data_IF_239262464394
#
_entry.id   IF_239262464394
#
_cell.length_a   1.000
_cell.length_b   1.000
_cell.length_c   1.000
_cell.angle_alpha   90.00
_cell.angle_beta   90.00
_cell.angle_gamma   90.00
#
_symmetry.space_group_name_H-M   'P 1'
#
loop_
_entity.id
_entity.type
_entity.pdbx_description
1 polymer ?
#
# COMPACT_ATOMS: atom_id res chain seq x y z
N UNK A 1 -32.58 -0.78 -21.14
CA UNK A 1 -32.43 -0.01 -22.04
C UNK A 1 -33.64 -0.36 -23.06
N UNK A 2 -34.02 -1.43 -23.34
CA UNK A 2 -35.51 -1.42 -24.10
C UNK A 2 -36.45 -0.88 -23.75
N UNK A 3 -37.00 -0.96 -22.33
CA UNK A 3 -38.22 -0.93 -21.77
C UNK A 3 -37.93 1.08 -22.12
N UNK A 4 -36.95 1.93 -21.56
CA UNK A 4 -36.95 3.25 -21.98
C UNK A 4 -37.10 3.34 -23.23
N UNK A 5 -36.60 2.63 -24.11
CA UNK A 5 -36.50 3.08 -25.90
C UNK A 5 -37.94 3.15 -25.94
N UNK A 6 -38.62 2.03 -25.35
CA UNK A 6 -40.05 1.96 -25.96
C UNK A 6 -41.41 2.85 -24.95
N UNK A 7 -40.76 3.08 -24.31
CA UNK A 7 -41.54 4.56 -23.43
C UNK A 7 -41.11 5.87 -23.74
N UNK A 8 -39.87 6.30 -24.31
CA UNK A 8 -39.29 7.07 -24.73
C UNK A 8 -39.75 7.47 -26.10
N UNK A 9 -40.67 6.60 -27.02
CA UNK A 9 -41.27 6.42 -28.39
C UNK A 9 -39.35 6.24 -29.01
N UNK A 10 -38.85 5.83 -28.71
CA UNK A 10 -37.04 5.90 -29.54
C UNK A 10 -36.84 4.97 -30.22
N UNK A 11 -35.68 4.87 -30.36
CA UNK A 11 -35.19 3.15 -30.90
C UNK A 11 -34.34 3.21 -29.88
N UNK A 12 -33.64 2.03 -29.67
CA UNK A 12 -32.62 1.37 -28.57
C UNK A 12 -31.04 1.91 -28.56
N UNK A 13 -30.70 2.56 -29.94
CA UNK A 13 -29.66 2.89 -30.10
C UNK A 13 -29.39 4.30 -29.80
N UNK A 14 -30.93 5.10 -29.97
CA UNK A 14 -30.83 6.44 -29.66
C UNK A 14 -30.62 7.08 -27.92
N UNK A 15 -31.43 5.74 -27.21
CA UNK A 15 -31.06 6.21 -25.68
C UNK A 15 -29.55 5.69 -25.45
N UNK A 16 -28.97 4.46 -26.06
CA UNK A 16 -27.58 4.07 -25.67
C UNK A 16 -26.58 5.44 -26.15
N UNK A 17 -26.85 6.43 -27.28
CA UNK A 17 -25.73 7.55 -27.47
C UNK A 17 -26.64 8.34 -26.26
N UNK A 18 -27.67 8.85 -26.15
CA UNK A 18 -27.92 9.65 -25.13
C UNK A 18 -26.85 9.36 -23.53
N UNK A 19 -27.03 8.23 -23.11
CA UNK A 19 -26.71 8.23 -22.24
C UNK A 19 -25.36 8.00 -21.97
N UNK A 20 -24.95 7.50 -23.20
CA UNK A 20 -23.28 7.83 -23.44
C UNK A 20 -23.08 9.30 -23.97
N UNK A 21 -23.52 9.94 -23.56
CA UNK A 21 -23.40 11.18 -23.64
C UNK A 21 -23.13 12.21 -25.21
N UNK A 22 -23.56 11.67 -25.82
CA UNK A 22 -23.81 11.84 -27.65
C UNK A 22 -24.44 13.17 -27.54
N UNK A 23 -24.46 14.11 -27.89
CA UNK A 23 -25.78 14.95 -28.05
C UNK A 23 -26.76 15.06 -28.88
N UNK A 24 -28.24 14.48 -28.59
CA UNK A 24 -29.24 14.49 -29.17
C UNK A 24 -30.33 15.22 -29.09
N UNK A 25 -31.33 15.58 -29.80
CA UNK A 25 -31.94 16.54 -30.08
C UNK A 25 -32.53 16.88 -28.93
N UNK A 26 -33.16 18.04 -28.16
CA UNK A 26 -33.19 18.04 -27.01
C UNK A 26 -34.73 17.86 -26.49
N UNK A 27 -35.85 17.30 -27.68
CA UNK A 27 -36.55 17.30 -27.37
C UNK A 27 -36.76 15.58 -26.93
N UNK A 28 -36.00 15.03 -27.58
CA UNK A 28 -35.61 13.29 -27.65
C UNK A 28 -35.10 13.09 -25.88
N UNK A 29 -33.93 14.27 -25.63
CA UNK A 29 -33.10 14.18 -24.74
C UNK A 29 -34.49 14.56 -23.08
N UNK A 30 -35.20 14.97 -23.37
CA UNK A 30 -36.64 15.25 -22.10
C UNK A 30 -37.21 13.74 -22.31
N UNK A 31 -37.55 13.00 -23.18
CA UNK A 31 -38.42 12.17 -23.27
C UNK A 31 -37.82 10.87 -22.90
N UNK A 32 -36.41 10.86 -23.32
CA UNK A 32 -35.36 9.42 -22.45
C UNK A 32 -35.17 9.86 -21.02
N UNK A 33 -35.28 11.17 -20.78
CA UNK A 33 -34.92 11.30 -19.05
C UNK A 33 -36.09 11.22 -18.25
N UNK A 34 -36.90 11.48 -18.83
CA UNK A 34 -38.66 11.18 -18.22
C UNK A 34 -38.79 9.43 -18.22
N UNK A 35 -38.56 9.12 -19.13
CA UNK A 35 -38.89 7.66 -19.16
C UNK A 35 -37.09 6.60 -18.23
N UNK A 36 -36.35 7.25 -17.67
CA UNK A 36 -35.35 7.34 -17.21
C UNK A 36 -36.05 7.09 -15.88
N UNK A 37 -35.96 8.11 -15.53
CA UNK A 37 -36.88 8.66 -14.15
C UNK A 37 -38.14 7.40 -13.99
N UNK A 38 -39.01 7.54 -15.11
CA UNK A 38 -39.87 6.46 -14.72
C UNK A 38 -39.84 5.08 -14.68
N UNK A 39 -39.14 4.71 -14.99
CA UNK A 39 -38.85 3.07 -14.56
C UNK A 39 -37.51 2.95 -13.69
N UNK A 40 -37.13 3.95 -13.15
CA UNK A 40 -35.86 3.87 -11.88
C UNK A 40 -35.02 3.07 -12.98
N UNK A 41 -34.73 3.62 -14.13
CA UNK A 41 -33.77 2.79 -14.86
C UNK A 41 -32.11 2.97 -14.64
N UNK A 42 -31.29 1.85 -13.89
CA UNK A 42 -30.05 2.58 -13.73
C UNK A 42 -29.66 1.64 -15.08
N UNK A 43 -28.69 2.55 -15.38
CA UNK A 43 -27.77 2.07 -16.91
C UNK A 43 -26.32 1.62 -16.56
N UNK A 44 -26.49 0.17 -16.81
CA UNK A 44 -25.76 -0.95 -16.27
C UNK A 44 -24.00 -0.58 -17.02
N UNK A 45 -23.51 0.00 -16.22
CA UNK A 45 -21.95 -0.06 -16.09
C UNK A 45 -20.48 -1.20 -16.78
N UNK A 46 -21.19 -1.71 -16.19
CA UNK A 46 -20.25 -3.14 -17.11
C UNK A 46 -20.77 -3.18 -18.59
N UNK A 47 -22.13 -3.20 -18.97
CA UNK A 47 -22.58 -3.10 -20.76
C UNK A 47 -21.91 -2.19 -21.13
N UNK A 48 -21.58 -0.92 -20.48
CA UNK A 48 -21.12 0.30 -20.87
C UNK A 48 -19.27 0.30 -20.95
N UNK A 49 -19.09 -0.84 -20.15
CA UNK A 49 -17.44 -0.74 -20.44
C UNK A 49 -17.05 -1.74 -21.40
N UNK A 50 -18.10 -2.55 -21.57
CA UNK A 50 -17.85 -3.60 -23.03
C UNK A 50 -17.57 -2.86 -24.08
N UNK A 51 -18.27 -1.85 -24.21
CA UNK A 51 -18.01 -0.82 -25.82
C UNK A 51 -17.65 0.31 -25.51
N UNK A 52 -16.35 0.57 -24.63
CA UNK A 52 -15.52 1.38 -24.71
C UNK A 52 -14.02 1.10 -23.79
N UNK A 53 -13.92 -0.14 -23.74
CA UNK A 53 -12.80 -0.53 -23.32
C UNK A 53 -12.26 -0.58 -22.14
N UNK A 54 -13.23 0.18 -21.20
CA UNK A 54 -12.37 0.76 -20.01
C UNK A 54 -14.07 0.93 -19.16
N UNK A 55 -13.63 0.15 -17.60
CA UNK A 55 -14.41 -0.17 -16.77
C UNK A 55 -14.10 0.83 -15.62
N UNK A 56 -13.35 1.95 -15.51
CA UNK A 56 -13.10 2.83 -14.47
C UNK A 56 -13.62 2.10 -13.47
N UNK A 57 -12.36 1.25 -13.17
CA UNK A 57 -11.86 0.60 -12.62
C UNK A 57 -10.69 0.04 -12.40
N UNK A 58 -9.96 0.28 -10.83
CA UNK A 58 -8.34 -0.06 -10.36
C UNK A 58 -8.79 -0.70 -9.32
N UNK A 59 -8.14 -2.42 -9.70
CA UNK A 59 -7.64 -3.23 -8.40
C UNK A 59 -6.33 -2.64 -7.69
N UNK A 60 -6.82 -2.89 -6.48
CA UNK A 60 -5.76 -2.74 -5.20
C UNK A 60 -6.00 -4.29 -4.29
N UNK A 61 -4.61 -4.50 -4.53
CA UNK A 61 -4.38 -6.01 -4.30
C UNK A 61 -3.31 -5.63 -3.02
N UNK A 62 -3.60 -5.89 -1.61
CA UNK A 62 -3.18 -6.14 -0.10
C UNK A 62 -2.86 -7.34 0.38
N UNK A 63 -1.67 -7.51 0.70
CA UNK A 63 -1.57 -8.78 2.09
C UNK A 63 -2.74 -8.97 2.93
N UNK A 64 -2.77 -7.67 3.38
CA UNK A 64 -4.25 -7.77 5.16
C UNK A 64 -4.43 -6.45 4.93
N UNK A 65 -5.54 -5.79 5.18
CA UNK A 65 -6.33 -4.68 5.49
C UNK A 65 -6.06 -4.49 7.23
N UNK A 66 -5.97 -5.42 7.93
CA UNK A 66 -5.62 -4.43 9.25
C UNK A 66 -4.56 -4.04 9.38
N UNK A 67 -3.45 -4.12 8.69
CA UNK A 67 -2.35 -3.26 8.94
C UNK A 67 -2.47 -1.75 8.79
N UNK A 68 -2.20 -0.77 9.83
CA UNK A 68 -2.76 0.37 9.70
C UNK A 68 -2.12 1.42 8.36
N UNK A 69 -0.63 0.87 7.97
CA UNK A 69 0.13 1.37 6.69
C UNK A 69 -0.83 0.99 5.55
N UNK A 70 -1.46 -0.22 5.50
CA UNK A 70 -2.29 -0.76 4.46
C UNK A 70 -3.40 0.35 3.99
N UNK A 71 -4.33 -0.07 5.08
CA UNK A 71 -5.62 0.61 5.07
C UNK A 71 -5.47 2.02 4.98
N UNK A 72 -4.29 3.10 5.29
CA UNK A 72 -4.11 4.25 5.09
C UNK A 72 -3.80 4.60 3.58
N UNK A 73 -2.84 3.40 2.95
CA UNK A 73 -2.49 3.48 1.59
C UNK A 73 -3.71 3.01 0.91
N UNK A 74 -4.84 2.50 1.22
CA UNK A 74 -6.03 2.11 0.56
C UNK A 74 -6.62 3.34 0.61
N UNK A 75 -7.02 3.95 1.52
CA UNK A 75 -7.72 5.24 1.52
C UNK A 75 -7.32 6.50 0.69
N UNK A 76 -5.89 6.68 0.63
CA UNK A 76 -5.77 7.89 -0.22
C UNK A 76 -5.75 6.85 -1.89
N UNK A 77 -5.63 5.91 -1.95
CA UNK A 77 -5.65 5.12 -3.64
C UNK A 77 -7.06 5.58 -3.69
N UNK A 78 -8.13 5.35 -3.26
CA UNK A 78 -9.56 5.42 -3.46
C UNK A 78 -9.76 6.80 -3.60
N UNK A 79 -9.21 7.62 -2.52
CA UNK A 79 -9.24 9.07 -2.54
C UNK A 79 -8.74 9.72 -4.02
N UNK A 80 -7.57 9.18 -4.85
CA UNK A 80 -7.20 9.89 -5.98
C UNK A 80 -7.83 9.16 -6.73
N UNK A 81 -8.10 7.89 -6.89
CA UNK A 81 -8.79 7.29 -8.05
C UNK A 81 -10.05 7.75 -8.40
N UNK A 82 -11.22 8.28 -7.20
CA UNK A 82 -12.13 8.87 -7.34
C UNK A 82 -12.28 10.49 -8.15
N UNK A 83 -11.47 11.14 -7.38
CA UNK A 83 -10.82 12.11 -8.25
C UNK A 83 -11.11 12.25 -9.78
N UNK A 84 -10.87 11.26 -10.13
CA UNK A 84 -10.42 10.68 -11.88
C UNK A 84 -11.50 9.65 -12.17
N UNK A 85 -12.56 9.56 -11.52
CA UNK A 85 -13.89 9.06 -11.60
C UNK A 85 -13.70 7.49 -11.98
N UNK A 86 -13.00 7.15 -11.65
CA UNK A 86 -12.47 5.68 -10.79
C UNK A 86 -12.68 5.02 -9.93
N UNK A 87 -13.23 3.42 -9.73
CA UNK A 87 -14.25 3.26 -8.63
C UNK A 87 -12.42 2.12 -8.04
N UNK A 88 -12.10 2.01 -6.57
CA UNK A 88 -11.54 0.50 -6.28
C UNK A 88 -12.14 -0.20 -5.96
N UNK A 89 -11.43 -1.54 -6.44
CA UNK A 89 -12.18 -3.06 -6.16
C UNK A 89 -10.85 -3.62 -5.20
N UNK A 90 -10.73 -3.71 -4.08
CA UNK A 90 -9.74 -4.03 -3.11
C UNK A 90 -9.64 -5.03 -2.72
N UNK A 91 -8.73 -5.82 -2.46
CA UNK A 91 -8.34 -7.44 -3.25
C UNK A 91 -7.73 -7.57 -1.87
N UNK A 92 -8.06 -8.41 -0.72
CA UNK A 92 -7.20 -8.61 0.40
C UNK A 92 -6.67 -10.32 0.44
N UNK A 93 -5.37 -10.70 -0.10
CA UNK A 93 -4.76 -11.51 -0.33
C UNK A 93 -4.88 -12.75 1.14
N UNK A 94 -4.69 -12.21 2.29
CA UNK A 94 -4.21 -12.94 3.04
C UNK A 94 -2.91 -13.18 2.66
N UNK A 95 -1.97 -12.99 2.41
CA UNK A 95 -0.69 -13.61 1.80
C UNK A 95 -0.63 -15.00 0.90
N UNK A 96 -1.58 -14.60 0.20
CA UNK A 96 -2.23 -16.28 -0.71
C UNK A 96 -1.79 -16.15 -2.24
N UNK A 97 -0.51 -16.64 -2.39
CA UNK A 97 -0.56 -16.61 -3.84
C UNK A 97 -1.89 -16.98 -5.21
N UNK A 98 -2.53 -17.81 -4.57
CA UNK A 98 -3.62 -18.18 -5.26
C UNK A 98 -4.70 -17.10 -5.67
N UNK A 99 -4.78 -16.36 -4.11
CA UNK A 99 -5.51 -14.97 -4.32
C UNK A 99 -4.97 -14.20 -5.27
N UNK A 100 -4.01 -13.70 -4.98
CA UNK A 100 -3.24 -12.99 -5.83
C UNK A 100 -3.29 -12.84 -7.19
N UNK A 101 -3.14 -14.52 -7.83
CA UNK A 101 -3.08 -14.97 -9.06
C UNK A 101 -4.43 -14.73 -9.34
N UNK A 102 -5.62 -14.75 -8.99
CA UNK A 102 -7.10 -14.81 -9.31
C UNK A 102 -7.39 -12.90 -9.73
N UNK A 103 -6.43 -12.30 -8.66
CA UNK A 103 -6.92 -10.57 -8.55
C UNK A 103 -5.92 -10.43 -10.22
N UNK A 104 -5.05 -10.62 -10.19
CA UNK A 104 -4.47 -10.34 -11.25
C UNK A 104 -5.12 -10.39 -12.30
N UNK A 105 -5.76 -12.02 -12.70
CA UNK A 105 -6.72 -12.04 -14.10
C UNK A 105 -7.87 -11.12 -14.23
N UNK A 106 -8.02 -10.70 -12.93
CA UNK A 106 -9.12 -9.43 -13.08
C UNK A 106 -9.01 -8.38 -14.68
N UNK A 107 -7.52 -7.86 -14.66
CA UNK A 107 -7.76 -7.30 -16.20
C UNK A 107 -7.82 -8.46 -17.25
N UNK A 108 -7.31 -9.27 -17.43
CA UNK A 108 -7.54 -10.14 -18.65
C UNK A 108 -9.17 -10.51 -18.67
N UNK A 109 -9.64 -10.59 -17.42
CA UNK A 109 -11.21 -10.53 -17.51
C UNK A 109 -11.98 -9.23 -17.80
N UNK A 110 -11.69 -8.38 -18.33
CA UNK A 110 -11.88 -7.02 -18.24
C UNK A 110 -13.02 -6.20 -17.05
N UNK A 111 -12.51 -6.58 -16.06
CA UNK A 111 -13.17 -6.44 -15.03
C UNK A 111 -12.45 -5.12 -14.33
N UNK A 112 -10.69 -4.93 -14.88
CA UNK A 112 -10.57 -3.05 -13.98
C UNK A 112 -9.64 -3.13 -15.03
N UNK A 113 -9.06 -1.35 -15.18
CA UNK A 113 -8.60 -1.02 -16.33
C UNK A 113 -6.88 -1.43 -15.52
N UNK A 114 -6.50 -1.35 -14.39
CA UNK A 114 -5.48 -1.82 -13.91
C UNK A 114 -4.95 -2.30 -12.60
N UNK A 115 -3.87 -1.98 -12.17
CA UNK A 115 -3.39 -3.08 -10.60
C UNK A 115 -2.69 -2.44 -10.20
N UNK A 116 -2.95 -2.17 -8.53
CA UNK A 116 -1.91 -1.60 -8.23
C UNK A 116 -1.73 -2.72 -6.83
N UNK A 117 -0.35 -3.06 -6.51
CA UNK A 117 -0.15 -4.23 -5.51
C UNK A 117 0.85 -4.50 -4.55
N UNK A 118 0.83 -4.69 -3.30
CA UNK A 118 1.49 -5.07 -2.39
C UNK A 118 1.20 -6.20 -2.18
N UNK A 119 2.34 -6.65 -2.85
CA UNK A 119 2.46 -8.13 -2.77
C UNK A 119 3.96 -9.07 -2.00
N UNK A 120 4.06 -10.25 -1.42
CA UNK A 120 5.12 -10.50 -0.73
C UNK A 120 5.23 -12.28 -1.34
N UNK A 121 4.16 -12.49 -2.21
CA UNK A 121 4.32 -14.29 -2.73
C UNK A 121 4.72 -13.95 -4.41
N UNK A 122 5.23 -14.90 -5.08
CA UNK A 122 5.33 -15.48 -6.01
C UNK A 122 4.34 -15.20 -7.34
N UNK A 123 4.24 -14.47 -7.57
CA UNK A 123 2.98 -13.96 -8.37
C UNK A 123 3.19 -13.67 -9.76
N UNK A 124 5.22 -13.48 -10.31
CA UNK A 124 5.45 -13.24 -11.38
C UNK A 124 5.47 -13.13 -12.57
N UNK A 125 5.00 -14.79 -12.61
CA UNK A 125 4.64 -15.57 -13.85
C UNK A 125 3.48 -15.56 -14.23
N UNK A 126 2.23 -14.49 -12.95
CA UNK A 126 0.86 -14.23 -13.60
C UNK A 126 1.36 -12.96 -14.53
N UNK A 127 2.01 -12.48 -14.59
CA UNK A 127 2.15 -10.81 -15.12
C UNK A 127 3.19 -10.95 -16.27
N UNK A 128 1.98 -10.42 -17.31
CA UNK A 128 2.53 -9.71 -18.61
C UNK A 128 2.77 -9.17 -19.09
N UNK A 129 3.86 -8.99 -19.75
CA UNK A 129 4.08 -7.22 -20.54
C UNK A 129 3.37 -6.57 -21.22
N UNK A 130 2.94 -5.11 -20.60
CA UNK A 130 1.96 -4.58 -21.13
C UNK A 130 0.36 -4.45 -19.78
N UNK A 131 0.56 -5.21 -18.99
CA UNK A 131 -0.76 -5.53 -17.67
C UNK A 131 -0.12 -4.12 -17.39
N UNK A 132 -1.44 -3.20 -17.03
CA UNK A 132 -1.39 -1.78 -16.28
C UNK A 132 -1.65 -2.03 -15.12
N UNK A 133 0.04 -2.64 -14.38
CA UNK A 133 0.55 -3.03 -13.44
C UNK A 133 1.18 -2.21 -12.42
N UNK A 134 1.48 -1.65 -11.34
CA UNK A 134 2.41 -0.79 -10.42
C UNK A 134 2.24 -1.58 -9.18
N UNK A 135 3.70 -1.50 -8.73
CA UNK A 135 4.51 -2.30 -7.55
C UNK A 135 4.66 -1.39 -6.43
N UNK A 136 3.98 -1.69 -5.08
CA UNK A 136 4.83 -0.71 -4.10
C UNK A 136 5.89 -1.80 -3.31
N UNK A 137 6.94 -1.00 -3.02
CA UNK A 137 7.79 -1.19 -2.62
C UNK A 137 8.81 -2.80 -3.14
N UNK A 138 8.02 -3.61 -3.97
CA UNK A 138 8.94 -4.49 -5.01
C UNK A 138 8.94 -4.54 -6.25
N UNK A 139 10.39 -5.18 -6.89
CA UNK A 139 10.64 -5.30 -8.45
C UNK A 139 9.92 -6.54 -8.51
N UNK A 140 9.86 -6.48 -9.59
CA UNK A 140 10.27 -7.59 -10.58
C UNK A 140 10.63 -7.45 -11.67
N UNK A 141 10.92 -8.97 -12.58
CA UNK A 141 12.19 -8.97 -13.39
C UNK A 141 11.08 -8.71 -14.70
N UNK A 142 9.73 -8.69 -15.49
CA UNK A 142 9.19 -8.07 -15.83
C UNK A 142 9.09 -6.57 -15.80
N UNK A 143 8.68 -5.52 -16.93
CA UNK A 143 9.06 -4.33 -16.71
C UNK A 143 7.66 -3.62 -16.32
N UNK A 144 7.81 -3.39 -15.02
CA UNK A 144 6.82 -3.17 -14.15
C UNK A 144 7.37 -2.04 -13.64
N UNK A 145 5.78 -0.98 -13.81
CA UNK A 145 6.14 0.39 -13.35
C UNK A 145 5.93 -0.18 -11.37
N UNK A 146 6.80 0.36 -10.81
CA UNK A 146 7.05 0.97 -9.27
C UNK A 146 7.20 1.64 -8.07
N UNK A 147 6.86 1.95 -7.15
CA UNK A 147 6.08 3.21 -6.33
C UNK A 147 6.91 2.65 -4.89
N UNK A 148 8.03 3.05 -4.17
CA UNK A 148 8.84 2.91 -2.95
C UNK A 148 8.99 3.91 -2.21
N UNK A 149 9.01 4.03 -1.23
CA UNK A 149 10.13 4.60 0.52
C UNK A 149 11.12 4.85 -0.35
N UNK A 150 12.22 5.53 0.27
CA UNK A 150 13.69 4.75 0.27
C UNK A 150 14.13 4.66 1.13
N UNK A 151 13.82 2.88 1.26
CA UNK A 151 14.35 1.78 2.30
C UNK A 151 15.49 1.95 2.99
N UNK A 152 16.27 2.50 1.66
CA UNK A 152 18.26 2.36 2.62
C UNK A 152 17.79 3.69 3.20
N UNK A 153 17.55 5.34 3.11
CA UNK A 153 17.51 6.26 3.25
C UNK A 153 16.72 5.90 5.17
N UNK A 154 15.55 4.72 4.99
CA UNK A 154 14.94 4.55 6.15
C UNK A 154 16.30 4.21 7.20
N UNK A 155 16.51 3.14 6.93
CA UNK A 155 17.57 2.26 8.19
C UNK A 155 18.69 3.46 8.18
N UNK A 156 19.21 4.19 7.08
CA UNK A 156 20.38 5.48 7.27
C UNK A 156 19.94 6.24 8.34
N UNK A 157 18.64 6.59 8.45
CA UNK A 157 18.40 7.66 8.94
C UNK A 157 17.99 7.16 10.48
N UNK A 158 16.92 5.77 10.81
CA UNK A 158 17.24 5.05 11.91
C UNK A 158 18.24 5.64 12.66
N UNK A 159 19.59 5.09 12.08
CA UNK A 159 20.79 4.89 12.65
C UNK A 159 21.05 5.72 13.00
N UNK A 160 21.22 7.19 12.77
CA UNK A 160 21.81 8.50 12.48
C UNK A 160 20.58 9.10 14.39
N UNK A 161 19.21 8.87 13.91
CA UNK A 161 18.54 9.47 15.01
C UNK A 161 19.10 8.36 16.60
N UNK A 162 18.89 7.29 16.57
CA UNK A 162 19.37 6.93 17.92
C UNK A 162 20.63 7.00 18.34
N UNK A 163 21.93 7.02 17.43
CA UNK A 163 22.86 7.13 17.55
C UNK A 163 23.16 9.00 18.37
N UNK A 164 22.51 10.03 17.69
CA UNK A 164 22.09 11.22 18.36
C UNK A 164 21.72 10.78 19.73
N UNK A 165 20.79 10.46 20.24
CA UNK A 165 20.49 10.18 21.23
C UNK A 165 21.53 9.00 22.23
N UNK A 166 22.72 9.08 21.68
CA UNK A 166 23.15 8.35 23.05
C UNK A 166 23.91 6.70 23.31
N UNK A 167 22.76 6.08 21.94
CA UNK A 167 22.67 4.38 22.00
C UNK A 167 23.90 4.03 21.69
N UNK A 168 24.50 2.94 22.52
CA UNK A 168 25.66 2.22 22.57
C UNK A 168 25.68 0.99 22.10
N UNK A 169 24.02 0.09 22.28
CA UNK A 169 23.98 -1.44 21.66
C UNK A 169 22.98 -1.29 20.75
N UNK A 170 23.03 -1.35 20.12
CA UNK A 170 21.72 -1.09 18.85
C UNK A 170 21.19 -2.30 18.32
N UNK A 171 19.99 -2.18 18.20
CA UNK A 171 19.13 -3.51 17.63
C UNK A 171 18.69 -3.39 16.27
N UNK A 172 18.10 -4.20 15.18
CA UNK A 172 17.32 -4.22 14.75
C UNK A 172 16.04 -5.57 14.97
N UNK A 173 14.77 -5.21 14.87
CA UNK A 173 13.58 -6.23 15.00
C UNK A 173 12.82 -5.85 14.27
N UNK A 174 12.51 -7.30 13.37
CA UNK A 174 11.58 -7.33 12.50
C UNK A 174 11.51 -8.86 11.43
N UNK A 175 11.07 -8.29 10.82
CA UNK A 175 10.55 -9.95 9.59
C UNK A 175 10.71 -9.57 8.44
N UNK A 176 11.27 -10.71 7.47
CA UNK A 176 11.42 -10.86 5.98
C UNK A 176 10.55 -12.15 5.21
N UNK A 177 9.98 -11.82 3.88
CA UNK A 177 9.14 -12.29 3.26
C UNK A 177 10.02 -13.88 2.48
N UNK A 178 9.80 -14.53 2.16
CA UNK A 178 10.73 -15.29 1.34
C UNK A 178 11.12 -14.82 -0.10
N UNK A 179 9.93 -13.88 -0.73
CA UNK A 179 10.24 -13.26 -1.89
C UNK A 179 10.87 -11.87 -1.67
N UNK A 180 11.99 -11.59 -1.92
CA UNK A 180 12.59 -9.96 -1.81
C UNK A 180 11.53 -9.08 -2.38
N UNK A 181 12.17 -8.25 -1.29
CA UNK A 181 11.45 -7.05 -1.71
C UNK A 181 12.15 -5.76 -0.57
N UNK A 182 11.83 -4.52 -1.22
CA UNK A 182 12.63 -3.49 -0.57
C UNK A 182 12.45 -2.96 0.56
N UNK A 183 11.72 -3.31 1.39
CA UNK A 183 11.30 -3.37 2.94
C UNK A 183 12.41 -3.96 3.49
N UNK A 184 12.93 -5.27 3.42
CA UNK A 184 14.47 -5.48 3.73
C UNK A 184 15.52 -4.67 3.59
N UNK A 185 15.83 -4.00 2.73
CA UNK A 185 16.62 -2.78 2.72
C UNK A 185 16.73 -1.73 3.75
N UNK A 186 15.77 -1.68 4.74
CA UNK A 186 15.74 -0.93 6.01
C UNK A 186 16.66 -1.74 7.07
N UNK A 187 16.52 -3.14 7.11
CA UNK A 187 17.19 -3.36 8.57
C UNK A 187 18.56 -3.36 7.79
N UNK A 188 18.84 -4.03 6.62
CA UNK A 188 20.12 -3.79 6.27
C UNK A 188 21.04 -2.63 5.84
N UNK A 189 20.61 -2.08 5.40
CA UNK A 189 21.55 -0.70 5.82
C UNK A 189 21.47 0.10 7.02
N UNK A 190 20.61 -0.35 8.08
CA UNK A 190 20.59 -0.11 9.29
C UNK A 190 21.64 -0.69 10.17
N UNK A 191 21.27 -1.84 9.90
CA UNK A 191 22.91 -2.88 9.92
C UNK A 191 24.37 -2.14 9.27
N UNK A 192 24.49 -2.05 8.56
CA UNK A 192 25.49 -1.56 7.69
C UNK A 192 25.84 0.28 8.51
N UNK A 193 25.12 0.88 8.62
CA UNK A 193 24.83 2.07 9.57
C UNK A 193 25.92 1.54 10.74
N UNK A 194 25.16 0.88 11.62
CA UNK A 194 26.16 0.51 12.49
C UNK A 194 27.19 -0.39 12.94
N UNK A 195 27.33 -1.46 12.06
CA UNK A 195 28.94 -2.24 11.55
C UNK A 195 29.92 -1.07 11.32
N UNK A 196 29.55 0.08 10.42
CA UNK A 196 30.63 0.86 9.94
C UNK A 196 31.50 1.77 11.47
N UNK A 197 29.99 2.11 12.12
CA UNK A 197 30.74 2.48 13.39
C UNK A 197 31.17 2.19 14.66
N UNK A 198 31.66 0.70 14.47
CA UNK A 198 32.42 -0.36 15.48
C UNK A 198 31.34 -0.35 16.73
N UNK A 199 30.14 0.40 16.69
CA UNK A 199 29.08 0.00 18.14
C UNK A 199 28.41 -1.12 18.17
N UNK A 200 28.32 -1.72 19.41
CA UNK A 200 27.25 -3.34 19.59
C UNK A 200 26.29 -3.48 18.47
N UNK A 201 25.69 -4.45 17.94
CA UNK A 201 24.56 -4.43 16.96
C UNK A 201 24.18 -5.81 17.83
N UNK A 202 23.05 -5.92 17.53
CA UNK A 202 22.11 -7.51 17.91
C UNK A 202 20.72 -7.72 16.85
N UNK A 203 20.46 -8.71 16.29
CA UNK A 203 19.38 -8.40 15.24
C UNK A 203 18.76 -9.89 15.33
N UNK A 204 17.10 -9.46 15.45
CA UNK A 204 16.43 -10.45 15.67
C UNK A 204 15.61 -10.14 13.96
N UNK A 205 15.45 -10.97 12.84
CA UNK A 205 15.16 -11.25 11.75
C UNK A 205 14.73 -12.05 11.64
N UNK A 206 12.79 -12.50 11.75
CA UNK A 206 12.01 -13.36 11.46
C UNK A 206 11.55 -13.99 10.45
N UNK A 207 11.41 -15.25 10.15
CA UNK A 207 11.00 -15.38 8.65
C UNK A 207 8.88 -15.43 8.61
N UNK A 208 8.60 -14.90 7.82
CA UNK A 208 7.06 -14.59 7.90
C UNK A 208 6.46 -15.77 7.17
N UNK A 209 5.86 -16.53 7.48
CA UNK A 209 4.79 -15.73 8.61
C UNK A 209 5.19 -16.08 10.17
N UNK A 210 5.02 -14.85 10.90
CA UNK A 210 6.02 -15.09 12.16
C UNK A 210 4.54 -15.54 12.91
N UNK A 211 5.15 -16.95 13.87
CA UNK A 211 4.51 -17.28 14.97
C UNK A 211 4.66 -16.91 16.21
N UNK A 212 4.02 -16.23 17.23
CA UNK A 212 4.69 -15.94 18.49
C UNK A 212 5.67 -15.21 18.29
N UNK A 213 4.78 -13.56 18.21
CA UNK A 213 6.12 -12.56 17.68
C UNK A 213 6.74 -12.69 19.08
N UNK A 214 5.87 -12.21 20.37
CA UNK A 214 6.15 -11.09 21.74
C UNK A 214 7.27 -11.95 22.34
N UNK A 215 6.59 -13.95 22.24
CA UNK A 215 7.73 -15.06 22.61
C UNK A 215 9.31 -14.47 22.46
N UNK A 216 9.60 -14.85 20.85
CA UNK A 216 10.54 -14.07 20.27
C UNK A 216 11.31 -12.64 20.75
N UNK A 217 10.88 -12.13 20.54
CA UNK A 217 10.77 -10.99 21.19
C UNK A 217 11.66 -10.57 22.45
N UNK A 218 11.10 -11.36 23.51
CA UNK A 218 11.38 -11.25 24.70
C UNK A 218 12.60 -12.09 24.95
N UNK A 219 12.61 -13.48 24.24
CA UNK A 219 14.05 -14.20 24.58
C UNK A 219 15.15 -13.49 23.80
N UNK A 220 15.13 -12.89 22.89
CA UNK A 220 16.22 -12.33 22.31
C UNK A 220 16.12 -10.91 23.23
N UNK A 221 15.76 -10.52 23.68
CA UNK A 221 15.69 -9.08 24.90
C UNK A 221 16.57 -9.38 26.21
N UNK A 222 16.47 -10.50 26.44
CA UNK A 222 17.04 -11.70 27.70
C UNK A 222 17.73 -11.64 27.15
N UNK A 223 18.15 -12.55 26.25
CA UNK A 223 19.78 -12.84 26.03
C UNK A 223 20.74 -11.63 25.66
N UNK A 224 20.47 -10.37 25.59
CA UNK A 224 20.83 -9.41 24.74
C UNK A 224 20.22 -8.23 25.71
N UNK A 225 21.02 -8.02 27.20
CA UNK A 225 20.52 -7.17 28.20
C UNK A 225 20.85 -5.71 28.26
N UNK A 226 21.92 -5.60 27.35
CA UNK A 226 22.55 -4.97 26.83
C UNK A 226 21.88 -3.27 25.90
N UNK A 227 21.05 -4.06 25.29
CA UNK A 227 20.70 -3.25 24.10
C UNK A 227 19.81 -1.96 24.97
N UNK A 228 20.14 -0.84 24.47
CA UNK A 228 19.21 0.61 24.73
C UNK A 228 18.90 1.35 23.82
N UNK A 229 19.13 0.51 22.71
CA UNK A 229 18.01 1.36 21.01
C UNK A 229 17.75 0.47 20.17
N UNK A 230 16.46 0.41 20.03
CA UNK A 230 15.98 -0.74 19.16
C UNK A 230 15.49 0.21 17.34
N UNK A 231 15.66 -0.07 16.38
CA UNK A 231 15.05 -0.19 15.41
C UNK A 231 13.95 -1.43 14.52
N UNK A 232 12.74 -1.22 15.07
CA UNK A 232 11.77 -2.23 14.49
C UNK A 232 11.62 -1.61 13.08
N UNK A 233 11.19 -2.62 12.40
CA UNK A 233 11.14 -2.38 10.72
C UNK A 233 9.50 -1.77 10.66
N UNK A 234 8.63 -2.02 11.19
CA UNK A 234 7.78 -0.97 11.11
C UNK A 234 7.22 -0.19 12.91
N UNK A 235 6.14 0.58 12.92
CA UNK A 235 5.59 0.69 13.86
C UNK A 235 4.93 -0.21 14.45
N UNK A 236 4.25 -0.96 13.99
CA UNK A 236 3.63 -2.03 14.34
C UNK A 236 4.02 -2.90 15.40
N UNK A 237 5.30 -3.62 14.33
CA UNK A 237 6.45 -4.17 15.42
C UNK A 237 6.92 -3.67 16.10
N UNK A 238 7.27 -2.31 16.38
CA UNK A 238 7.67 -1.25 17.74
C UNK A 238 6.72 -1.60 18.84
N UNK A 239 5.27 -1.80 18.93
CA UNK A 239 4.49 -2.01 19.45
C UNK A 239 4.81 -2.95 20.08
N UNK A 240 5.24 -4.19 19.37
CA UNK A 240 5.39 -5.45 20.41
C UNK A 240 6.42 -5.38 21.20
N UNK A 241 7.18 -4.80 21.07
CA UNK A 241 8.82 -4.17 21.16
C UNK A 241 8.29 -3.54 22.57
N UNK A 242 7.99 -3.21 22.63
CA UNK A 242 6.91 -1.45 23.39
C UNK A 242 6.50 -2.62 24.94
N UNK A 243 5.43 -3.37 24.44
CA UNK A 243 4.57 -4.45 25.29
C UNK A 243 6.13 -5.60 26.06
N UNK A 244 6.52 -6.06 24.96
CA UNK A 244 7.87 -6.73 25.75
C UNK A 244 8.27 -6.04 27.06
N UNK A 245 9.12 -5.09 26.43
CA UNK A 245 9.74 -3.88 27.33
C UNK A 245 9.14 -3.80 28.60
N UNK A 246 7.17 -3.44 28.43
CA UNK A 246 6.99 -2.72 29.43
C UNK A 246 7.19 -4.50 30.57
N UNK A 247 6.72 -5.35 29.99
CA UNK A 247 6.36 -7.11 30.95
C UNK A 247 8.02 -7.08 31.81
N UNK A 248 9.22 -6.42 30.85
CA UNK A 248 10.64 -7.00 31.28
C UNK A 248 11.08 -5.78 32.31
N UNK A 249 10.09 -4.79 32.76
CA UNK A 249 10.75 -3.84 33.83
C UNK A 249 11.06 -2.81 33.12
N UNK A 250 11.80 -2.68 31.59
CA UNK A 250 12.65 -1.66 31.21
C UNK A 250 11.73 -0.48 30.49
N UNK A 251 12.38 0.64 31.18
CA UNK A 251 11.64 2.13 30.87
C UNK A 251 11.68 2.80 29.29
N UNK A 252 11.14 2.96 28.61
CA UNK A 252 11.14 3.53 27.55
C UNK A 252 10.90 5.30 27.44
N UNK A 253 11.48 6.19 26.98
CA UNK A 253 12.72 6.10 26.65
C UNK A 253 14.14 5.73 27.40
N UNK A 254 13.72 6.11 28.60
CA UNK A 254 14.98 6.20 29.31
C UNK A 254 15.78 5.02 29.59
N UNK A 255 15.99 3.52 29.74
CA UNK A 255 16.36 2.67 29.62
C UNK A 255 16.74 2.20 28.06
N UNK A 256 15.82 2.20 27.26
CA UNK A 256 15.62 1.70 26.05
C UNK A 256 14.86 2.62 25.13
N UNK A 257 15.41 3.38 24.18
CA UNK A 257 14.67 4.00 22.83
C UNK A 257 14.30 2.98 21.90
N UNK A 258 13.00 3.37 21.19
CA UNK A 258 12.21 2.28 20.42
C UNK A 258 12.16 3.26 19.63
N UNK A 259 12.60 2.70 18.23
CA UNK A 259 11.97 4.05 16.85
C UNK A 259 11.37 2.79 15.78
N UNK A 260 10.43 2.90 15.39
CA UNK A 260 9.51 2.29 14.29
C UNK A 260 9.41 2.85 12.84
N UNK A 261 8.68 2.66 11.85
CA UNK A 261 8.46 3.21 10.37
C UNK A 261 6.96 2.76 10.16
N UNK A 262 6.86 3.88 9.33
CA UNK A 262 5.67 3.57 8.94
C UNK A 262 4.97 5.45 8.94
N UNK A 263 4.86 5.92 10.53
CA UNK A 263 4.62 6.78 10.32
C UNK A 263 2.93 6.73 10.97
N UNK A 264 2.31 5.45 11.64
CA UNK A 264 1.19 5.05 11.99
C UNK A 264 0.53 5.87 12.88
N UNK A 265 -0.45 6.45 13.09
CA UNK A 265 -1.83 7.18 13.63
C UNK A 265 -2.87 6.16 13.77
N UNK A 266 -3.74 6.02 15.25
CA UNK A 266 -5.04 5.49 15.07
C UNK A 266 -5.89 6.10 14.49
N UNK A 267 -5.46 7.66 14.09
CA UNK A 267 -6.96 8.19 13.01
C UNK A 267 -6.05 9.56 12.87
N UNK A 268 -6.66 9.60 12.00
CA UNK A 268 -6.42 11.29 11.37
C UNK A 268 -5.79 12.25 12.07
N UNK A 269 -6.27 12.56 12.90
CA UNK A 269 -6.69 13.61 14.09
C UNK A 269 -5.95 13.38 15.57
N UNK A 270 -5.21 11.43 15.42
CA UNK A 270 -4.67 11.20 16.53
C UNK A 270 -3.04 11.63 16.26
N UNK A 271 -2.34 11.52 17.63
CA UNK A 271 -0.74 11.26 17.54
C UNK A 271 -0.29 10.08 17.10
N UNK A 272 1.07 10.15 16.75
CA UNK A 272 1.71 8.93 16.46
C UNK A 272 1.73 7.86 17.24
N UNK A 273 1.92 6.64 17.22
CA UNK A 273 2.00 5.58 18.00
C UNK A 273 3.55 5.40 18.40
N UNK A 274 4.34 5.90 17.99
CA UNK A 274 5.87 5.42 18.23
C UNK A 274 6.65 6.60 17.68
N UNK A 275 7.94 7.24 18.30
CA UNK A 275 8.71 7.73 17.30
C UNK A 275 9.22 6.66 16.11
N UNK A 276 9.10 7.66 14.92
CA UNK A 276 9.01 6.42 13.64
C UNK A 276 9.94 7.41 12.30
N UNK A 277 10.41 6.73 11.90
CA UNK A 277 10.34 6.96 10.39
C UNK A 277 9.07 6.53 9.37
N UNK A 278 8.74 8.20 9.22
CA UNK A 278 7.61 8.58 8.43
C UNK A 278 7.37 8.24 7.05
N UNK A 279 7.05 7.09 6.41
CA UNK A 279 6.50 7.02 4.68
C UNK A 279 5.28 7.91 4.40
N UNK A 280 5.91 9.12 3.29
CA UNK A 280 4.98 9.22 2.68
C UNK A 280 3.97 8.55 1.65
N UNK A 281 2.95 8.12 2.48
CA UNK A 281 2.04 7.14 1.69
C UNK A 281 0.98 8.03 1.09
N UNK A 282 0.49 9.13 1.39
CA UNK A 282 -0.14 9.57 0.44
C UNK A 282 0.63 10.01 -0.95
N UNK A 283 1.78 10.24 -1.01
CA UNK A 283 2.28 10.57 -2.04
C UNK A 283 2.73 9.94 -3.29
N UNK A 284 2.61 8.42 -1.85
CA UNK A 284 2.89 7.07 -2.99
C UNK A 284 1.58 6.38 -3.82
N UNK A 285 0.56 6.58 -2.79
CA UNK A 285 -0.62 6.07 -3.21
C UNK A 285 -1.38 7.06 -4.54
N UNK A 286 -0.47 8.69 -4.27
CA UNK A 286 -0.84 9.16 -5.26
C UNK A 286 0.12 9.14 -6.57
N UNK A 287 1.57 8.56 -6.64
CA UNK A 287 2.06 8.32 -7.58
C UNK A 287 1.55 7.13 -8.61
N UNK A 288 1.21 5.95 -7.41
CA UNK A 288 0.50 4.67 -7.68
C UNK A 288 -0.56 5.07 -9.22
N UNK A 289 -1.51 5.91 -7.97
CA UNK A 289 -3.14 5.92 -9.59
C UNK A 289 -1.81 6.65 -10.20
N UNK A 290 -1.39 7.76 -10.57
CA UNK A 290 -1.08 8.69 -11.38
C UNK A 290 -0.57 7.30 -12.66
N UNK A 291 0.48 6.84 -12.13
CA UNK A 291 1.40 5.66 -12.95
C UNK A 291 0.13 4.59 -13.51
N UNK A 292 -0.84 3.93 -12.63
CA UNK A 292 -1.72 2.97 -13.72
C UNK A 292 -2.64 3.30 -14.11
N UNK A 293 -3.37 4.79 -13.90
CA UNK A 293 -4.22 5.55 -14.89
C UNK A 293 -3.25 5.74 -16.48
N UNK A 294 -2.09 6.27 -16.61
CA UNK A 294 -1.51 6.45 -17.81
C UNK A 294 -1.14 5.13 -18.02
N UNK A 295 -0.55 3.88 -17.54
CA UNK A 295 -0.60 2.94 -18.15
C UNK A 295 -1.93 2.05 -18.80
N UNK A 296 -3.04 2.04 -18.15
CA UNK A 296 -4.75 1.95 -18.23
C UNK A 296 -5.21 2.75 -19.57
N UNK A 297 -4.15 3.68 -20.05
CA UNK A 297 -4.61 4.83 -21.26
C UNK A 297 -3.38 4.50 -22.10
N UNK A 298 -2.97 3.70 -21.76
CA UNK A 298 -1.95 3.34 -23.00
C UNK A 298 -0.71 4.44 -23.44
N UNK A 299 -0.59 5.02 -22.01
CA UNK A 299 0.70 6.12 -22.26
C UNK A 299 1.80 5.50 -21.32
N UNK A 300 3.20 5.92 -21.68
CA UNK A 300 4.36 5.87 -21.11
C UNK A 300 3.91 6.49 -19.97
N UNK A 301 4.72 5.83 -18.87
CA UNK A 301 5.02 6.58 -17.47
C UNK A 301 6.44 5.89 -16.76
N UNK A 302 6.39 7.19 -15.73
CA UNK A 302 8.47 6.43 -15.42
C UNK A 302 8.20 4.88 -14.60
N UNK A 303 9.33 4.40 -14.60
CA UNK A 303 9.20 3.04 -14.30
C UNK A 303 9.45 3.03 -12.77
N UNK A 304 10.18 3.82 -11.88
CA UNK A 304 10.77 3.86 -10.71
C UNK A 304 10.38 5.04 -10.17
N UNK A 305 9.62 5.24 -8.95
CA UNK A 305 9.55 6.78 -8.45
C UNK A 305 10.06 6.35 -6.84
N UNK A 306 10.78 6.28 -6.64
CA UNK A 306 11.65 6.52 -4.84
C UNK A 306 10.80 7.71 -4.14
N UNK A 307 10.74 7.70 -2.63
CA UNK A 307 9.68 8.86 -2.77
C UNK A 307 10.87 9.29 -0.84
N UNK A 308 11.19 10.19 -0.81
CA UNK A 308 11.92 10.38 0.35
C UNK A 308 10.53 10.37 1.76
N UNK A 309 11.56 9.92 2.95
CA UNK A 309 11.23 9.79 3.92
C UNK A 309 11.35 10.84 5.36
N UNK A 310 10.87 10.92 6.49
CA UNK A 310 11.13 12.00 7.45
C UNK A 310 10.84 11.21 8.66
N UNK A 311 11.75 11.42 10.06
CA UNK A 311 12.05 11.22 11.20
C UNK A 311 10.87 11.92 11.73
N UNK A 312 9.90 11.53 12.80
CA UNK A 312 8.95 12.14 13.45
C UNK A 312 9.44 11.39 14.95
N UNK A 313 9.70 12.20 16.09
CA UNK A 313 10.11 12.54 16.98
C UNK A 313 8.39 12.22 17.96
N UNK A 314 8.14 11.16 18.82
CA UNK A 314 7.36 10.99 19.71
C UNK A 314 8.26 10.47 20.74
N UNK A 315 7.43 9.62 21.71
CA UNK A 315 7.40 9.52 23.73
C UNK A 315 8.51 8.23 23.61
N UNK A 316 8.89 7.80 22.74
CA UNK A 316 9.67 6.53 22.20
C UNK A 316 11.18 6.61 21.88
N UNK A 317 11.69 8.06 22.13
CA UNK A 317 13.03 8.20 21.69
C UNK A 317 13.38 9.49 22.26
N UNK A 318 14.52 9.74 22.67
CA UNK A 318 15.27 11.18 23.72
C UNK A 318 15.39 12.03 22.54
#
# INVERSE_FOLDING_TARGET
>A
MKDVANLAGVGVGTVSRMINGTKVKDETFQKVTQAIQELDFIPDETARGLKRSMTHTVALILPTIWHPFFSEFAYYVEKFLSQHNYKLYLCNSDGQSEKEAEYVKLVDQNRCDGIIAITYTDIEHYISDGLPFVSIDRLFTHDVAYVASDNKKIGQLAYQVLKESSVSHFAYVGSHNRVKNRTMERGESFEAAVLKSSALFSKLDMLEPVVDNKTQIKAFLLENPSIDGIFAINDYEALDVLAVLTELGRKVPEDVQVLGCDGIKMSAEREYVVSTIKQPTEAMAKSAVDMVLALAAGEETVKEQLLDVSYIKYQTTK
#
